data_IF_341174829217
#
_entry.id   IF_341174829217
#
_cell.length_a   1.000
_cell.length_b   1.000
_cell.length_c   1.000
_cell.angle_alpha   90.00
_cell.angle_beta   90.00
_cell.angle_gamma   90.00
#
_symmetry.space_group_name_H-M   'P 1'
#
loop_
_entity.id
_entity.type
_entity.pdbx_description
1 polymer ?
#
# COMPACT_ATOMS: atom_id res chain seq x y z
N UNK A 1 -20.58 0.87 23.27
CA UNK A 1 -19.96 0.06 21.82
C UNK A 1 -18.90 0.81 21.06
N UNK A 2 -19.51 1.58 20.56
CA UNK A 2 -18.56 2.80 19.81
C UNK A 2 -17.46 3.70 20.80
N UNK A 3 -17.74 3.94 22.43
CA UNK A 3 -17.14 4.46 23.18
C UNK A 3 -15.52 4.55 23.02
N UNK A 4 -15.48 3.47 23.15
CA UNK A 4 -13.72 2.31 23.92
C UNK A 4 -13.35 2.57 22.32
N UNK A 5 -13.76 2.96 21.21
CA UNK A 5 -12.61 2.56 19.72
C UNK A 5 -12.75 3.73 19.30
N UNK A 6 -13.76 4.77 19.55
CA UNK A 6 -13.60 6.35 19.17
C UNK A 6 -12.13 6.94 19.74
N UNK A 7 -12.44 6.44 21.64
CA UNK A 7 -11.04 7.24 22.20
C UNK A 7 -9.69 6.43 22.14
N UNK A 8 -9.42 5.44 21.04
CA UNK A 8 -8.05 5.14 20.40
C UNK A 8 -7.56 5.62 19.59
N UNK A 9 -9.35 6.08 18.79
CA UNK A 9 -8.83 6.94 17.53
C UNK A 9 -8.68 8.72 17.77
N UNK A 10 -9.09 8.95 18.50
CA UNK A 10 -9.07 10.43 19.24
C UNK A 10 -7.32 10.74 19.38
N UNK A 11 -6.62 9.51 20.39
CA UNK A 11 -5.58 9.34 20.75
C UNK A 11 -4.74 9.57 19.59
N UNK A 12 -4.84 8.85 18.17
CA UNK A 12 -3.77 8.90 17.19
C UNK A 12 -3.79 10.00 16.24
N UNK A 13 -4.80 10.44 16.54
CA UNK A 13 -5.37 12.21 15.88
C UNK A 13 -4.29 13.14 16.60
N UNK A 14 -4.15 12.93 17.57
CA UNK A 14 -2.93 14.20 18.38
C UNK A 14 -1.70 13.12 18.09
N UNK A 15 -1.20 12.81 17.88
CA UNK A 15 0.04 12.07 17.53
C UNK A 15 0.71 12.21 16.66
N UNK A 16 -0.21 12.70 15.09
CA UNK A 16 0.25 13.56 14.46
C UNK A 16 0.75 15.12 14.19
N UNK A 17 0.76 15.45 15.57
CA UNK A 17 1.36 16.51 15.84
C UNK A 17 2.84 16.98 15.94
N UNK A 18 4.22 16.32 14.99
CA UNK A 18 5.05 16.67 15.05
C UNK A 18 5.58 17.43 14.11
N UNK A 19 6.08 18.60 14.67
CA UNK A 19 6.23 20.21 13.50
C UNK A 19 7.29 19.73 12.87
N UNK A 20 7.85 20.31 11.75
CA UNK A 20 8.80 20.13 10.38
C UNK A 20 9.83 20.27 10.82
N UNK A 21 11.04 19.35 10.67
CA UNK A 21 12.19 19.46 10.60
C UNK A 21 12.65 20.14 8.76
N UNK A 22 13.44 21.23 8.16
CA UNK A 22 13.42 21.19 7.07
C UNK A 22 14.58 21.34 6.73
N UNK A 23 14.85 19.76 5.40
CA UNK A 23 16.16 19.83 4.78
C UNK A 23 15.64 19.72 3.49
N UNK A 24 16.50 20.43 2.63
CA UNK A 24 16.27 20.82 1.36
C UNK A 24 17.04 20.12 0.31
N UNK A 25 16.56 19.43 -0.72
CA UNK A 25 17.44 18.53 -1.72
C UNK A 25 16.58 18.20 -3.35
N UNK A 26 17.63 18.55 -4.40
CA UNK A 26 17.23 18.77 -5.58
C UNK A 26 17.25 17.55 -6.18
N UNK A 27 16.78 17.35 -7.15
CA UNK A 27 15.93 16.22 -8.06
C UNK A 27 17.08 15.27 -9.04
N UNK A 28 16.60 14.19 -9.02
CA UNK A 28 18.24 13.06 -9.93
C UNK A 28 18.32 13.31 -11.33
N UNK A 29 19.05 14.02 -11.97
CA UNK A 29 19.43 13.60 -12.92
C UNK A 29 19.95 11.94 -13.54
N UNK A 30 19.30 11.91 -14.79
CA UNK A 30 19.17 10.83 -15.68
C UNK A 30 20.16 10.62 -16.70
N UNK A 31 20.90 9.19 -16.57
CA UNK A 31 22.46 9.13 -17.35
C UNK A 31 22.47 8.23 -18.04
N UNK A 32 22.56 8.10 -19.34
CA UNK A 32 22.46 6.70 -20.39
C UNK A 32 23.45 6.14 -20.55
N UNK A 33 24.12 5.35 -19.83
CA UNK A 33 25.17 4.21 -20.53
C UNK A 33 25.10 3.38 -21.73
N UNK A 34 25.67 3.58 -22.83
CA UNK A 34 25.78 3.17 -24.01
C UNK A 34 26.57 1.89 -24.36
N UNK A 35 26.48 0.87 -23.95
CA UNK A 35 27.36 -0.30 -24.55
C UNK A 35 27.51 -1.00 -26.14
N UNK A 36 28.60 -0.65 -26.46
CA UNK A 36 28.95 -1.06 -27.82
C UNK A 36 29.50 -2.22 -27.94
N UNK A 37 29.85 -2.83 -29.16
CA UNK A 37 30.83 -4.05 -29.07
C UNK A 37 32.39 -3.64 -29.39
N UNK A 38 32.30 -1.96 -29.37
CA UNK A 38 33.74 -1.84 -29.12
C UNK A 38 34.00 -0.86 -28.32
N UNK A 39 33.18 -0.48 -27.10
CA UNK A 39 33.23 0.38 -25.84
C UNK A 39 32.17 0.66 -25.10
N UNK A 40 32.09 1.23 -23.92
CA UNK A 40 30.99 1.94 -23.30
C UNK A 40 31.21 3.69 -23.09
N UNK A 41 29.98 4.15 -23.61
CA UNK A 41 29.81 5.61 -23.65
C UNK A 41 28.91 6.12 -22.74
N UNK A 42 29.09 7.52 -21.92
CA UNK A 42 28.12 7.98 -20.75
C UNK A 42 27.49 9.38 -21.85
N UNK A 43 26.51 9.16 -21.33
CA UNK A 43 25.20 10.52 -21.82
C UNK A 43 24.61 11.20 -20.52
N UNK A 44 24.34 12.38 -20.06
CA UNK A 44 25.77 13.26 -20.24
C UNK A 44 27.18 12.73 -19.15
N UNK A 45 28.52 13.25 -20.30
CA UNK A 45 29.56 13.03 -19.15
C UNK A 45 29.79 13.99 -19.29
N UNK A 46 31.00 15.34 -18.13
CA UNK A 46 30.84 15.18 -16.89
C UNK A 46 29.26 14.97 -16.19
N UNK A 47 29.28 14.97 -14.68
CA UNK A 47 28.04 14.62 -14.35
C UNK A 47 28.28 15.69 -12.93
N UNK A 48 27.55 16.53 -12.06
CA UNK A 48 27.73 17.22 -10.83
C UNK A 48 27.81 15.95 -9.63
N UNK A 49 29.08 16.68 -8.70
CA UNK A 49 29.29 16.24 -7.70
C UNK A 49 28.02 15.93 -6.70
N UNK A 50 27.71 15.02 -5.18
CA UNK A 50 26.70 15.10 -4.91
C UNK A 50 25.27 15.25 -5.46
N UNK A 51 24.93 15.53 -6.65
CA UNK A 51 23.52 14.81 -7.00
C UNK A 51 22.91 13.89 -7.65
N UNK A 52 22.00 13.11 -6.92
CA UNK A 52 21.22 12.09 -6.95
C UNK A 52 21.22 12.01 -8.29
N UNK A 53 21.53 10.24 -9.10
CA UNK A 53 21.24 10.70 -10.62
C UNK A 53 20.76 8.55 -10.52
N UNK A 54 20.11 8.39 -11.90
CA UNK A 54 19.94 7.33 -12.55
C UNK A 54 21.07 6.64 -13.92
N UNK A 55 21.55 6.00 -13.95
CA UNK A 55 22.05 5.10 -15.25
C UNK A 55 20.80 4.02 -15.54
N UNK A 56 20.86 4.41 -16.84
CA UNK A 56 20.11 3.66 -17.72
C UNK A 56 20.95 2.42 -18.88
N UNK A 57 21.39 1.65 -18.31
CA UNK A 57 21.93 1.07 -20.03
C UNK A 57 21.43 0.55 -21.12
N UNK A 58 21.62 0.81 -21.77
CA UNK A 58 21.61 0.44 -23.24
C UNK A 58 22.51 -0.10 -23.76
N UNK A 59 21.85 -1.76 -23.92
CA UNK A 59 22.57 -3.04 -24.56
C UNK A 59 22.27 -2.51 -25.98
N UNK A 60 23.56 -2.13 -26.92
CA UNK A 60 23.46 -2.04 -28.45
C UNK A 60 25.09 -3.30 -29.48
N UNK A 61 24.71 -4.32 -27.98
CA UNK A 61 25.69 -5.76 -28.55
C UNK A 61 24.95 -6.75 -28.65
N UNK A 62 25.21 -7.61 -29.33
CA UNK A 62 24.52 -9.24 -29.61
C UNK A 62 24.36 -9.93 -27.97
N UNK A 63 25.44 -9.72 -26.97
CA UNK A 63 25.62 -10.26 -26.41
C UNK A 63 25.00 -10.03 -24.60
N UNK A 64 25.20 -10.77 -23.64
CA UNK A 64 24.78 -10.19 -22.31
C UNK A 64 25.94 -8.82 -22.05
N UNK A 65 25.32 -8.38 -21.07
CA UNK A 65 26.62 -7.18 -20.73
C UNK A 65 25.85 -6.94 -18.67
N UNK A 66 26.70 -6.56 -18.28
CA UNK A 66 27.14 -6.35 -16.82
C UNK A 66 27.93 -5.16 -16.35
N UNK A 67 27.43 -3.85 -16.51
CA UNK A 67 28.23 -3.00 -15.98
C UNK A 67 28.92 -2.77 -14.81
N UNK A 68 29.76 -2.86 -14.43
CA UNK A 68 30.94 -3.32 -12.95
C UNK A 68 31.41 -1.67 -12.51
N UNK A 69 31.47 -1.20 -11.59
CA UNK A 69 32.36 -0.54 -11.04
C UNK A 69 33.47 -1.03 -9.84
N UNK A 70 34.53 -0.95 -9.39
CA UNK A 70 35.01 -1.48 -8.35
C UNK A 70 35.26 -0.64 -7.49
N UNK A 71 34.79 0.53 -7.38
CA UNK A 71 34.75 1.82 -6.62
C UNK A 71 33.48 2.24 -5.95
N UNK A 72 32.55 1.50 -6.52
CA UNK A 72 30.97 1.46 -5.77
C UNK A 72 30.00 0.51 -5.85
N UNK A 73 30.81 -0.60 -5.88
CA UNK A 73 30.44 -2.21 -6.22
C UNK A 73 29.12 -2.33 -6.80
N UNK A 74 28.91 -1.41 -7.96
CA UNK A 74 27.22 -1.49 -8.57
C UNK A 74 27.65 -2.19 -10.08
N UNK A 75 26.77 -2.88 -10.15
CA UNK A 75 26.25 -4.45 -11.25
C UNK A 75 25.10 -3.96 -12.15
N UNK A 76 24.94 -3.26 -13.19
CA UNK A 76 23.89 -3.01 -13.70
C UNK A 76 24.31 -4.59 -15.28
N UNK A 77 22.47 -5.61 -15.18
CA UNK A 77 22.44 -5.75 -16.13
C UNK A 77 21.89 -4.78 -17.63
N UNK A 78 21.93 -5.45 -18.70
CA UNK A 78 21.54 -4.89 -19.63
C UNK A 78 20.07 -4.80 -20.11
N UNK A 79 19.64 -3.61 -20.29
CA UNK A 79 18.15 -2.79 -20.68
C UNK A 79 17.58 -2.36 -18.81
N UNK A 80 18.74 -2.70 -17.60
CA UNK A 80 18.47 -2.20 -16.51
C UNK A 80 18.56 -1.12 -16.42
N UNK A 81 17.94 -0.06 -14.91
CA UNK A 81 18.04 0.95 -14.58
C UNK A 81 18.92 1.18 -13.15
N UNK A 82 19.71 1.67 -13.08
CA UNK A 82 20.12 2.11 -11.45
C UNK A 82 20.19 2.89 -10.74
N UNK A 83 19.68 3.29 -9.66
CA UNK A 83 19.09 4.76 -8.86
C UNK A 83 20.69 4.82 -7.88
N UNK A 84 21.40 5.63 -8.02
CA UNK A 84 22.08 6.21 -7.30
C UNK A 84 21.38 7.30 -6.33
N UNK A 85 21.20 7.14 -5.09
CA UNK A 85 20.12 8.16 -4.48
C UNK A 85 21.09 9.29 -3.64
N UNK A 86 22.19 8.99 -3.17
CA UNK A 86 23.47 10.08 -2.94
C UNK A 86 24.55 9.53 -3.73
N UNK A 87 24.35 10.82 -4.40
CA UNK A 87 25.43 11.39 -5.90
C UNK A 87 27.08 10.85 -4.86
N UNK A 88 27.50 10.87 -6.49
CA UNK A 88 28.80 10.53 -6.22
C UNK A 88 29.81 11.34 -5.78
N UNK A 89 31.17 11.82 -4.64
CA UNK A 89 32.10 12.45 -4.85
C UNK A 89 32.74 12.83 -5.99
N UNK A 90 32.91 14.26 -6.14
CA UNK A 90 34.13 14.40 -7.75
C UNK A 90 35.21 13.65 -7.50
N UNK A 91 35.75 12.99 -8.87
CA UNK A 91 36.26 11.77 -9.39
C UNK A 91 36.09 11.30 -10.65
N UNK A 92 36.58 9.76 -11.14
CA UNK A 92 36.83 9.22 -12.10
C UNK A 92 36.41 7.65 -11.63
N UNK A 93 35.24 7.38 -12.63
CA UNK A 93 34.68 5.94 -12.04
C UNK A 93 34.88 5.60 -13.54
N UNK A 94 35.85 4.34 -12.98
CA UNK A 94 35.84 3.41 -14.25
C UNK A 94 34.68 2.06 -14.05
N UNK A 95 34.32 2.39 -15.27
CA UNK A 95 33.25 1.01 -15.79
C UNK A 95 33.62 0.35 -16.66
N UNK A 96 33.70 -1.30 -16.65
CA UNK A 96 33.98 -2.49 -17.34
C UNK A 96 33.08 -3.62 -17.44
N UNK A 97 33.13 -3.68 -18.55
CA UNK A 97 31.28 -5.12 -18.88
C UNK A 97 32.36 -6.55 -18.30
N UNK A 98 31.61 -7.01 -16.84
CA UNK A 98 32.33 -8.24 -16.16
C UNK A 98 32.11 -9.45 -17.78
N UNK A 99 30.94 -9.60 -18.55
CA UNK A 99 30.45 -10.62 -19.53
C UNK A 99 31.90 -10.47 -20.62
N UNK A 100 32.17 -9.43 -20.87
CA UNK A 100 33.16 -9.37 -21.88
C UNK A 100 34.43 -8.45 -21.90
N UNK A 101 35.76 -8.93 -21.62
CA UNK A 101 36.56 -7.95 -20.95
C UNK A 101 37.36 -7.37 -22.77
N UNK A 102 36.67 -7.59 -23.52
CA UNK A 102 37.62 -7.01 -24.71
C UNK A 102 36.42 -5.58 -25.14
N UNK A 103 35.90 -5.65 -24.57
CA UNK A 103 34.92 -3.98 -24.71
C UNK A 103 35.68 -3.54 -23.86
N UNK A 104 35.82 -1.70 -24.32
CA UNK A 104 37.00 -1.09 -23.53
C UNK A 104 36.13 -0.54 -22.57
N UNK A 105 36.88 -0.14 -21.45
CA UNK A 105 36.53 0.29 -19.89
C UNK A 105 35.59 1.95 -20.26
N UNK A 106 35.27 2.48 -19.67
CA UNK A 106 34.82 4.02 -19.77
C UNK A 106 34.90 4.73 -18.22
N UNK A 107 35.06 5.82 -18.64
CA UNK A 107 34.95 6.54 -17.31
C UNK A 107 34.06 7.94 -16.97
N UNK A 108 33.11 7.37 -16.10
CA UNK A 108 32.18 8.31 -15.96
C UNK A 108 33.03 9.65 -15.14
N UNK A 109 33.12 10.88 -15.29
CA UNK A 109 33.50 12.27 -15.23
C UNK A 109 33.02 12.66 -13.63
N UNK A 110 32.79 13.04 -12.18
CA UNK A 110 31.90 13.59 -11.43
C UNK A 110 33.06 14.49 -11.17
N UNK A 111 32.11 16.08 -11.73
CA UNK A 111 33.02 17.16 -11.17
C UNK A 111 31.91 17.87 -10.52
N UNK A 112 33.30 19.13 -9.46
CA UNK A 112 32.79 20.14 -9.06
C UNK A 112 31.63 21.18 -9.54
N UNK A 113 30.92 21.72 -9.25
CA UNK A 113 29.82 22.92 -10.04
C UNK A 113 30.95 23.83 -10.88
N UNK A 114 31.67 24.16 -10.12
CA UNK A 114 33.04 25.34 -10.50
C UNK A 114 33.39 24.75 -11.68
N UNK A 115 34.38 23.38 -11.31
CA UNK A 115 34.72 22.69 -12.89
C UNK A 115 34.05 22.61 -13.90
N UNK A 116 32.25 22.02 -13.67
CA UNK A 116 31.41 21.89 -14.95
C UNK A 116 31.40 23.69 -15.61
N UNK A 117 31.04 24.76 -15.08
CA UNK A 117 31.35 25.61 -15.35
C UNK A 117 32.15 25.97 -16.92
N UNK A 118 33.61 25.36 -16.15
CA UNK A 118 34.89 25.96 -17.23
C UNK A 118 34.98 24.43 -17.98
N UNK A 119 33.99 23.86 -18.07
CA UNK A 119 34.34 22.51 -19.11
C UNK A 119 33.37 22.60 -20.57
N UNK A 120 33.95 22.46 -21.26
CA UNK A 120 33.55 22.91 -23.09
C UNK A 120 31.71 21.46 -22.84
N UNK A 121 31.00 22.28 -23.91
CA UNK A 121 29.74 22.10 -23.60
C UNK A 121 29.59 20.07 -23.84
N UNK A 122 28.80 19.49 -23.28
CA UNK A 122 28.53 18.65 -22.84
C UNK A 122 28.68 17.57 -24.27
N UNK A 123 28.98 16.10 -24.00
CA UNK A 123 28.61 15.01 -25.46
C UNK A 123 27.00 14.87 -25.05
N UNK A 124 25.92 15.46 -26.20
CA UNK A 124 24.93 15.03 -25.91
C UNK A 124 24.11 13.77 -27.24
N UNK A 125 23.14 12.60 -26.59
CA UNK A 125 22.86 12.05 -27.38
C UNK A 125 22.71 12.63 -28.88
N UNK A 126 22.71 11.56 -29.52
CA UNK A 126 22.13 11.69 -31.59
C UNK A 126 20.64 11.31 -31.18
N UNK A 127 20.17 12.01 -31.56
CA UNK A 127 18.51 11.83 -31.50
C UNK A 127 17.74 10.72 -31.92
N UNK A 128 17.74 9.62 -31.17
CA UNK A 128 16.98 8.77 -31.36
C UNK A 128 15.40 8.55 -29.90
N UNK A 129 14.43 8.62 -30.96
CA UNK A 129 12.87 8.52 -30.63
C UNK A 129 12.68 7.33 -29.77
N UNK A 130 11.56 7.63 -28.48
CA UNK A 130 11.25 6.69 -28.20
C UNK A 130 11.87 5.72 -27.29
N UNK A 131 11.09 5.70 -25.57
CA UNK A 131 10.26 6.55 -25.13
C UNK A 131 10.80 6.06 -22.98
N UNK A 132 9.83 7.15 -22.77
CA UNK A 132 10.49 7.12 -20.99
C UNK A 132 9.77 5.84 -20.63
N UNK A 133 10.79 4.81 -20.25
CA UNK A 133 10.19 3.52 -19.12
C UNK A 133 10.40 4.67 -17.74
N UNK A 134 9.05 5.13 -17.27
CA UNK A 134 8.81 5.50 -15.80
C UNK A 134 8.94 4.26 -15.01
N UNK A 135 10.03 4.44 -14.07
CA UNK A 135 9.27 3.04 -12.73
C UNK A 135 8.13 3.23 -12.30
N UNK A 136 7.17 2.59 -13.37
CA UNK A 136 6.27 2.43 -12.74
C UNK A 136 6.45 1.64 -11.15
N UNK A 137 5.89 2.68 -10.54
CA UNK A 137 4.81 2.32 -9.35
C UNK A 137 3.71 1.49 -9.84
N UNK A 138 4.24 -0.08 -10.08
CA UNK A 138 2.60 -0.99 -10.08
C UNK A 138 2.09 -1.01 -8.81
N UNK A 139 0.83 0.20 -9.54
CA UNK A 139 -0.26 0.23 -8.53
C UNK A 139 -1.07 -1.24 -8.84
N UNK A 140 -1.02 -2.06 -7.22
CA UNK A 140 -1.93 -3.05 -7.73
C UNK A 140 -3.00 -3.17 -7.74
N UNK A 141 -3.94 -2.90 -8.88
CA UNK A 141 -5.33 -2.36 -9.06
C UNK A 141 -5.93 -3.51 -8.17
N UNK A 142 -5.83 -5.07 -8.73
CA UNK A 142 -6.45 -6.00 -7.64
C UNK A 142 -6.40 -6.31 -5.94
N UNK A 143 -5.44 -5.60 -5.35
CA UNK A 143 -5.39 -5.27 -4.37
C UNK A 143 -6.55 -4.45 -3.43
N UNK A 144 -6.52 -3.56 -4.50
CA UNK A 144 -7.36 -2.53 -4.31
C UNK A 144 -8.69 -2.80 -4.36
N UNK A 145 -8.94 -3.41 -5.66
CA UNK A 145 -10.51 -3.64 -5.92
C UNK A 145 -11.16 -4.98 -4.52
N UNK A 146 -9.71 -5.69 -4.24
CA UNK A 146 -10.25 -6.90 -2.81
C UNK A 146 -10.80 -5.92 -1.80
N UNK A 147 -9.77 -5.15 -1.52
CA UNK A 147 -10.28 -4.12 -0.70
C UNK A 147 -11.49 -3.50 -0.04
N UNK A 148 -11.06 -2.26 -1.37
CA UNK A 148 -12.91 -1.83 -1.61
C UNK A 148 -13.88 -2.98 -1.69
N UNK A 149 -14.27 -4.24 -2.25
CA UNK A 149 -14.96 -4.71 -2.50
C UNK A 149 -15.29 -4.92 -0.86
N UNK A 150 -14.40 -5.51 -0.27
CA UNK A 150 -14.71 -6.23 1.06
C UNK A 150 -15.05 -5.03 2.20
N UNK A 151 -14.65 -4.03 2.16
CA UNK A 151 -15.46 -2.87 2.72
C UNK A 151 -16.30 -2.33 2.32
N UNK A 152 -16.78 -2.50 0.98
CA UNK A 152 -18.37 -2.26 0.96
C UNK A 152 -18.96 -3.21 1.33
N UNK A 153 -18.73 -4.66 1.05
CA UNK A 153 -19.25 -5.53 1.45
C UNK A 153 -20.16 -5.15 2.82
N UNK A 154 -19.03 -4.97 3.77
CA UNK A 154 -19.27 -4.99 5.33
C UNK A 154 -20.13 -3.80 5.74
N UNK A 155 -19.83 -2.65 5.04
CA UNK A 155 -20.55 -1.34 4.89
C UNK A 155 -22.16 -1.62 4.38
N UNK A 156 -22.30 -2.07 3.76
CA UNK A 156 -23.39 -2.68 2.92
C UNK A 156 -24.36 -3.83 4.19
N UNK A 157 -23.72 -4.53 4.41
CA UNK A 157 -24.21 -5.13 5.47
C UNK A 157 -24.94 -4.55 6.40
N UNK A 158 -24.14 -3.71 7.37
CA UNK A 158 -24.65 -2.37 8.49
C UNK A 158 -25.84 -1.78 7.99
N UNK A 159 -25.93 -1.27 6.87
CA UNK A 159 -27.22 -0.43 6.10
C UNK A 159 -28.57 -1.33 6.01
N UNK A 160 -27.89 -2.22 5.29
CA UNK A 160 -28.81 -3.98 5.23
C UNK A 160 -29.58 -3.97 6.61
N UNK A 161 -29.19 -4.06 7.53
CA UNK A 161 -29.93 -4.53 8.67
C UNK A 161 -30.30 -3.30 9.11
N UNK A 162 -30.12 -2.14 9.15
CA UNK A 162 -30.74 -1.00 9.17
C UNK A 162 -32.01 -0.77 8.62
N UNK A 163 -32.01 -0.87 7.45
CA UNK A 163 -33.19 -0.57 5.84
C UNK A 163 -33.93 -1.89 5.84
N UNK A 164 -33.26 -3.58 6.51
CA UNK A 164 -34.18 -4.56 6.87
C UNK A 164 -34.96 -4.04 8.10
N UNK A 165 -34.51 -3.62 9.11
CA UNK A 165 -35.33 -2.98 10.50
C UNK A 165 -36.62 -1.94 10.14
N UNK A 166 -35.72 -0.48 9.05
CA UNK A 166 -36.98 0.29 9.05
C UNK A 166 -38.62 -0.68 8.20
N UNK A 167 -38.14 -1.66 6.91
CA UNK A 167 -38.97 -1.69 5.60
C UNK A 167 -39.48 -2.42 6.68
N UNK A 168 -39.34 -3.09 7.79
CA UNK A 168 -40.69 -4.45 8.78
C UNK A 168 -41.65 -3.24 9.56
N UNK A 169 -41.88 -2.13 9.48
CA UNK A 169 -42.23 -1.16 10.52
C UNK A 169 -43.18 -0.30 9.52
N UNK A 170 -44.27 -0.52 9.17
CA UNK A 170 -45.05 0.56 8.46
C UNK A 170 -44.98 1.68 9.15
N UNK A 171 -45.62 2.48 10.16
CA UNK A 171 -45.37 3.62 10.76
C UNK A 171 -44.05 4.16 11.23
N UNK A 172 -42.63 3.38 10.36
CA UNK A 172 -41.51 4.14 10.40
C UNK A 172 -40.71 4.70 9.27
N UNK A 173 -41.24 4.51 8.62
CA UNK A 173 -41.05 4.74 6.92
C UNK A 173 -40.07 5.66 6.68
N UNK A 174 -41.01 6.99 6.29
CA UNK A 174 -40.80 8.32 5.46
C UNK A 174 -39.38 8.65 6.41
N UNK A 175 -39.66 8.95 7.46
CA UNK A 175 -38.47 9.97 7.91
C UNK A 175 -37.33 9.19 8.10
N UNK A 176 -37.32 7.79 8.58
CA UNK A 176 -36.42 6.89 8.80
C UNK A 176 -35.28 6.87 7.66
N UNK A 177 -35.57 6.53 6.49
CA UNK A 177 -34.81 6.56 5.05
C UNK A 177 -34.03 7.12 4.90
N UNK A 178 -35.12 8.83 5.22
CA UNK A 178 -34.07 9.77 4.69
C UNK A 178 -32.53 9.90 5.50
N UNK A 179 -33.18 9.91 7.09
CA UNK A 179 -31.68 10.02 8.21
C UNK A 179 -30.64 8.62 7.69
N UNK A 180 -31.43 7.61 7.35
CA UNK A 180 -30.07 6.49 6.79
C UNK A 180 -29.46 7.36 5.85
N UNK A 181 -29.99 7.31 4.45
CA UNK A 181 -29.29 8.10 3.56
C UNK A 181 -28.21 9.40 3.68
N UNK A 182 -28.89 10.78 5.07
CA UNK A 182 -27.96 10.97 5.16
C UNK A 182 -26.77 10.50 6.37
N UNK A 183 -26.95 9.53 6.66
CA UNK A 183 -25.99 8.84 7.79
C UNK A 183 -24.94 8.29 6.83
N UNK A 184 -25.33 7.45 5.51
CA UNK A 184 -24.25 6.88 4.49
C UNK A 184 -23.45 8.15 4.07
N UNK A 185 -24.37 10.09 3.95
CA UNK A 185 -23.48 10.31 2.69
C UNK A 185 -22.57 11.17 4.08
N UNK A 186 -23.19 11.65 5.18
CA UNK A 186 -21.93 11.63 5.90
C UNK A 186 -20.70 11.26 6.57
N UNK A 187 -21.30 10.03 6.49
CA UNK A 187 -19.60 8.88 6.38
C UNK A 187 -18.93 9.11 5.58
N UNK A 188 -19.34 9.02 4.04
CA UNK A 188 -18.46 9.15 2.89
C UNK A 188 -18.31 10.03 2.77
N UNK A 189 -18.54 11.12 3.34
CA UNK A 189 -17.79 12.79 3.46
C UNK A 189 -16.63 12.73 4.42
N UNK A 190 -16.95 11.78 5.93
CA UNK A 190 -15.55 11.94 6.54
C UNK A 190 -14.54 10.69 6.16
N UNK A 191 -14.87 10.07 4.97
CA UNK A 191 -13.65 9.21 4.70
C UNK A 191 -13.12 9.68 3.68
N UNK A 192 -13.62 10.84 2.72
CA UNK A 192 -13.32 11.59 1.77
C UNK A 192 -12.16 12.44 2.39
N UNK A 193 -12.51 12.82 3.23
CA UNK A 193 -11.77 14.19 4.26
C UNK A 193 -10.48 13.76 4.50
N UNK A 194 -10.91 12.46 5.22
CA UNK A 194 -9.48 11.45 5.54
C UNK A 194 -8.65 11.29 4.43
N UNK A 195 -8.94 10.82 3.69
CA UNK A 195 -8.55 10.49 2.58
C UNK A 195 -7.36 12.05 2.25
N UNK A 196 -8.48 13.26 1.91
CA UNK A 196 -7.41 14.21 1.67
C UNK A 196 -6.79 14.65 2.53
N UNK A 197 -6.55 14.35 3.71
CA UNK A 197 -5.78 14.58 5.39
C UNK A 197 -4.61 13.63 4.80
N UNK A 198 -4.82 12.25 4.79
CA UNK A 198 -3.46 11.56 4.12
C UNK A 198 -2.51 12.19 2.72
N UNK A 199 -3.10 12.21 2.02
CA UNK A 199 -2.73 13.01 1.08
C UNK A 199 -1.53 13.57 1.14
N UNK A 200 -2.98 14.86 2.03
CA UNK A 200 -2.20 16.46 1.88
C UNK A 200 -0.96 16.33 2.60
N UNK A 201 -1.16 15.23 3.69
CA UNK A 201 -0.03 15.31 5.07
C UNK A 201 1.44 14.84 4.07
N UNK A 202 0.99 13.55 3.28
CA UNK A 202 2.14 13.06 2.13
C UNK A 202 2.88 13.90 1.53
N UNK A 203 2.31 14.91 1.00
CA UNK A 203 2.55 16.28 0.20
C UNK A 203 3.61 17.44 1.21
N UNK A 204 3.43 17.71 2.42
CA UNK A 204 3.27 18.56 2.94
C UNK A 204 4.76 17.77 3.31
N UNK A 205 5.06 16.85 4.05
CA UNK A 205 6.70 15.95 4.19
C UNK A 205 7.37 15.71 3.34
N UNK A 206 8.38 16.14 3.68
CA UNK A 206 10.01 15.98 2.87
C UNK A 206 9.96 14.35 2.43
N UNK A 207 10.21 13.54 1.24
CA UNK A 207 10.02 12.79 0.08
C UNK A 207 10.93 11.30 1.38
N UNK A 208 11.75 11.45 2.18
CA UNK A 208 12.04 10.77 2.91
C UNK A 208 11.01 10.50 4.04
N UNK A 209 10.38 11.64 4.58
CA UNK A 209 9.44 11.24 5.84
C UNK A 209 8.51 10.60 5.25
N UNK A 210 7.68 10.90 3.93
CA UNK A 210 6.46 10.76 3.55
C UNK A 210 6.76 8.95 3.05
N UNK A 211 7.90 8.50 2.65
CA UNK A 211 8.42 7.28 2.68
C UNK A 211 8.19 6.60 3.85
N UNK A 212 8.97 7.35 4.98
CA UNK A 212 8.24 6.63 6.49
C UNK A 212 6.83 6.29 6.68
N UNK A 213 6.44 7.89 6.54
CA UNK A 213 4.53 7.90 7.10
C UNK A 213 4.30 6.74 6.33
N UNK A 214 4.52 7.09 5.16
CA UNK A 214 3.89 5.60 4.08
C UNK A 214 3.99 4.10 4.98
N UNK A 215 5.09 4.37 5.21
CA UNK A 215 6.01 2.29 6.03
C UNK A 215 4.91 2.46 6.90
N UNK A 216 4.86 3.63 7.75
CA UNK A 216 3.95 3.44 8.92
C UNK A 216 2.72 2.91 8.85
N UNK A 217 2.30 3.79 7.70
CA UNK A 217 0.69 3.72 7.58
C UNK A 217 0.41 2.37 7.47
N UNK A 218 1.50 1.63 6.15
CA UNK A 218 1.18 0.34 5.85
C UNK A 218 1.57 -0.90 7.48
N UNK A 219 2.16 -0.55 8.03
CA UNK A 219 2.12 -1.27 9.05
C UNK A 219 0.79 -1.22 10.42
N UNK A 220 0.42 0.33 10.11
CA UNK A 220 -0.64 0.78 11.01
C UNK A 220 -1.85 -0.57 10.25
N UNK A 221 -2.02 -0.18 8.96
CA UNK A 221 -3.27 -1.00 8.18
C UNK A 221 -3.10 -2.71 8.21
N UNK A 222 -2.02 -3.20 8.65
CA UNK A 222 -1.77 -5.03 8.56
C UNK A 222 -1.97 -4.84 9.98
N UNK A 223 -1.53 -4.14 10.97
CA UNK A 223 -2.35 -4.33 12.51
C UNK A 223 -3.54 -4.27 12.80
N UNK A 224 -4.48 -3.55 11.78
CA UNK A 224 -5.86 -2.59 12.20
C UNK A 224 -6.78 -4.26 11.51
N UNK A 225 -5.78 -5.24 10.71
CA UNK A 225 -6.65 -6.35 9.69
C UNK A 225 -6.30 -7.46 10.67
N UNK A 226 -5.04 -7.06 11.73
CA UNK A 226 -5.21 -8.55 12.78
C UNK A 226 -6.03 -8.10 13.50
N UNK A 227 -6.64 -7.02 14.25
CA UNK A 227 -7.08 -6.38 15.03
C UNK A 227 -8.87 -6.76 14.85
N UNK A 228 -8.88 -6.66 13.40
CA UNK A 228 -10.33 -6.77 12.85
C UNK A 228 -11.01 -8.00 12.94
N UNK A 229 -10.01 -9.16 12.31
CA UNK A 229 -10.40 -10.35 12.71
C UNK A 229 -10.27 -10.81 14.00
N UNK A 230 -9.25 -10.75 14.56
CA UNK A 230 -9.57 -10.78 15.90
C UNK A 230 -11.21 -10.59 17.05
N UNK A 231 -11.55 -9.28 16.48
CA UNK A 231 -12.34 -8.75 17.23
C UNK A 231 -13.89 -9.50 16.55
N UNK A 232 -14.06 -10.04 15.24
CA UNK A 232 -15.02 -10.35 13.92
C UNK A 232 -15.20 -12.29 15.15
N UNK A 233 -13.92 -12.79 15.05
CA UNK A 233 -13.64 -14.01 16.08
C UNK A 233 -14.61 -14.16 17.47
N UNK A 234 -14.68 -12.92 17.85
CA UNK A 234 -15.07 -12.86 19.30
C UNK A 234 -16.71 -12.55 19.44
N UNK A 235 -17.09 -11.77 18.50
CA UNK A 235 -18.10 -10.62 18.30
C UNK A 235 -19.06 -11.12 17.54
N UNK A 236 -18.87 -12.24 16.62
CA UNK A 236 -19.61 -12.50 15.15
C UNK A 236 -21.16 -13.06 15.82
N UNK A 237 -21.38 -13.32 17.25
CA UNK A 237 -22.93 -14.04 17.21
C UNK A 237 -23.61 -13.09 17.89
N UNK A 238 -23.01 -12.08 18.68
CA UNK A 238 -23.63 -10.64 19.40
C UNK A 238 -24.28 -9.56 18.94
N UNK A 239 -24.14 -9.81 17.45
CA UNK A 239 -24.05 -8.69 16.45
C UNK A 239 -25.95 -8.25 16.05
N UNK A 240 -26.28 -9.22 16.31
CA UNK A 240 -27.93 -9.63 15.82
C UNK A 240 -28.52 -9.21 17.01
N UNK A 241 -28.35 -9.76 18.14
CA UNK A 241 -29.27 -9.55 19.02
C UNK A 241 -29.65 -8.22 19.85
N UNK A 242 -28.22 -7.10 20.15
CA UNK A 242 -28.21 -6.04 20.58
C UNK A 242 -28.41 -4.77 20.01
N UNK A 243 -28.97 -4.85 18.55
CA UNK A 243 -29.07 -3.75 17.73
C UNK A 243 -30.75 -3.71 17.70
N UNK A 244 -31.56 -4.92 17.42
CA UNK A 244 -32.92 -4.87 17.70
C UNK A 244 -33.58 -4.30 19.22
N UNK A 245 -32.47 -5.00 20.36
CA UNK A 245 -33.10 -3.77 21.39
C UNK A 245 -32.64 -3.02 21.93
N UNK A 246 -31.34 -2.06 21.14
CA UNK A 246 -31.19 -0.80 21.33
C UNK A 246 -31.86 0.05 20.93
N UNK A 247 -32.44 -0.20 19.02
CA UNK A 247 -33.73 0.70 18.54
C UNK A 247 -34.99 0.86 19.18
N UNK A 248 -35.73 -0.20 19.54
CA UNK A 248 -36.97 -0.46 20.24
C UNK A 248 -37.58 -0.02 21.62
N UNK A 249 -36.42 0.33 22.50
CA UNK A 249 -36.16 1.08 24.08
C UNK A 249 -37.11 2.87 23.34
N UNK A 250 -36.49 3.43 22.31
CA UNK A 250 -36.24 4.49 21.68
C UNK A 250 -38.10 4.86 21.64
N UNK A 251 -38.81 5.57 22.28
CA UNK A 251 -40.31 5.52 21.73
C UNK A 251 -40.51 6.76 21.05
N UNK A 252 -39.72 7.94 21.03
CA UNK A 252 -40.25 9.59 19.98
C UNK A 252 -39.44 9.23 18.97
N UNK A 253 -40.31 9.60 17.69
CA UNK A 253 -39.77 9.12 16.54
C UNK A 253 -38.54 10.13 15.93
N UNK A 254 -37.95 11.36 17.11
CA UNK A 254 -37.19 12.11 16.66
C UNK A 254 -35.30 11.34 17.36
N UNK A 255 -35.68 11.14 18.31
CA UNK A 255 -34.66 10.64 18.96
C UNK A 255 -34.59 9.10 18.00
N UNK A 256 -35.04 8.20 17.23
CA UNK A 256 -34.94 7.04 16.56
C UNK A 256 -34.20 7.48 15.55
N UNK A 257 -34.74 8.50 14.89
CA UNK A 257 -34.13 9.07 13.51
C UNK A 257 -32.61 9.73 13.72
N UNK A 258 -32.33 10.49 14.74
CA UNK A 258 -31.12 10.74 14.88
C UNK A 258 -30.39 9.65 15.42
N UNK A 259 -30.23 8.23 15.91
CA UNK A 259 -30.02 7.61 15.98
C UNK A 259 -30.14 6.41 14.95
N UNK A 260 -30.71 6.37 13.93
CA UNK A 260 -30.50 5.77 12.86
C UNK A 260 -29.53 6.55 12.12
N UNK A 261 -29.46 7.67 12.17
CA UNK A 261 -28.66 8.85 11.72
C UNK A 261 -26.92 8.43 11.67
N UNK A 262 -26.72 8.49 13.52
CA UNK A 262 -25.86 8.28 13.66
C UNK A 262 -24.97 7.16 13.58
N UNK A 263 -25.91 6.23 13.86
CA UNK A 263 -25.28 4.66 13.87
C UNK A 263 -24.76 4.10 12.43
N UNK A 264 -25.86 4.54 11.56
CA UNK A 264 -25.20 4.44 9.99
C UNK A 264 -23.70 5.34 9.87
N UNK A 265 -23.72 6.58 10.15
CA UNK A 265 -23.02 8.05 9.81
C UNK A 265 -21.57 7.31 10.22
N UNK A 266 -21.36 6.42 11.73
CA UNK A 266 -20.42 5.96 12.18
C UNK A 266 -20.01 4.71 12.23
N UNK A 267 -21.00 4.11 11.37
CA UNK A 267 -20.37 2.56 10.62
C UNK A 267 -19.89 2.63 9.25
N UNK A 268 -20.21 4.01 8.44
CA UNK A 268 -19.81 4.01 7.26
C UNK A 268 -18.89 4.89 6.98
N UNK A 269 -18.70 5.29 7.92
CA UNK A 269 -17.16 6.30 8.08
C UNK A 269 -16.15 5.60 8.99
N UNK A 270 -15.96 4.66 9.42
CA UNK A 270 -15.79 3.45 9.75
C UNK A 270 -15.09 2.47 8.97
N UNK A 271 -16.31 2.07 7.91
CA UNK A 271 -15.60 0.77 6.92
C UNK A 271 -14.57 1.80 5.44
N UNK A 272 -15.50 2.82 5.28
CA UNK A 272 -15.07 3.86 4.77
C UNK A 272 -13.78 4.33 4.43
N UNK A 273 -13.25 4.43 6.34
CA UNK A 273 -11.79 5.29 6.83
C UNK A 273 -11.31 3.93 6.76
N UNK A 274 -11.33 2.64 6.87
CA UNK A 274 -10.39 1.74 6.83
C UNK A 274 -9.99 1.73 5.57
N UNK A 275 -10.88 1.47 4.72
CA UNK A 275 -10.65 1.36 2.68
C UNK A 275 -9.80 2.71 2.71
N UNK A 276 -9.42 3.75 3.09
CA UNK A 276 -8.95 5.21 2.71
C UNK A 276 -7.47 4.93 2.88
N UNK A 277 -7.07 4.24 4.42
CA UNK A 277 -6.05 3.94 5.29
C UNK A 277 -5.47 2.99 4.32
N UNK A 278 -6.06 2.25 3.85
CA UNK A 278 -5.77 0.75 3.14
C UNK A 278 -4.97 1.12 1.77
N UNK A 279 -5.85 1.76 0.92
CA UNK A 279 -5.74 2.81 -0.29
C UNK A 279 -4.33 3.61 -0.14
N UNK A 280 -4.32 4.01 0.60
CA UNK A 280 -3.41 4.95 0.72
C UNK A 280 -1.86 4.39 1.36
N UNK A 281 -2.73 2.87 1.91
CA UNK A 281 -0.87 2.54 2.54
C UNK A 281 -0.68 1.62 1.39
N UNK A 282 -0.83 1.26 0.15
CA UNK A 282 -0.26 0.40 -0.56
C UNK A 282 -0.13 1.42 -1.87
N UNK A 283 0.58 3.00 -1.74
CA UNK A 283 1.12 3.40 -2.42
C UNK A 283 0.45 4.80 -3.11
N UNK A 284 -0.80 4.90 -3.29
CA UNK A 284 -1.77 5.86 -4.31
C UNK A 284 -1.01 7.38 -3.81
N UNK A 285 -0.60 7.37 -2.78
CA UNK A 285 0.47 9.14 -2.62
C UNK A 285 1.36 9.40 -3.66
N UNK A 286 1.91 8.45 -4.02
CA UNK A 286 2.96 8.80 -5.22
C UNK A 286 2.62 9.15 -6.47
N UNK A 287 1.59 8.45 -6.91
CA UNK A 287 0.71 8.81 -8.25
C UNK A 287 -0.13 9.56 -8.40
N UNK A 288 -0.49 10.79 -7.59
CA UNK A 288 -1.63 11.91 -7.60
C UNK A 288 -2.72 12.00 -8.29
N UNK A 289 -2.12 11.69 -9.19
CA UNK A 289 -3.71 11.47 -10.25
C UNK A 289 -4.91 10.65 -10.13
N UNK A 290 -5.64 10.63 -9.88
CA UNK A 290 -7.26 10.07 -10.33
C UNK A 290 -7.20 9.52 -11.51
N UNK A 291 -7.12 8.71 -12.12
CA UNK A 291 -6.66 8.18 -13.28
C UNK A 291 -8.32 7.59 -13.40
N UNK A 292 -8.55 6.93 -14.57
CA UNK A 292 -9.59 6.66 -15.29
C UNK A 292 -9.71 5.19 -14.80
N UNK A 293 -8.84 4.53 -14.62
CA UNK A 293 -8.57 3.47 -14.28
C UNK A 293 -8.76 3.14 -12.78
N UNK A 294 -8.27 3.95 -12.13
CA UNK A 294 -8.55 3.51 -10.37
C UNK A 294 -9.89 4.28 -9.83
N UNK A 295 -10.89 4.72 -10.80
CA UNK A 295 -12.39 5.19 -10.65
C UNK A 295 -12.98 4.04 -10.99
N UNK A 296 -12.12 3.38 -12.33
CA UNK A 296 -13.15 2.08 -12.72
C UNK A 296 -12.80 0.96 -11.73
N UNK A 297 -11.82 0.67 -11.38
CA UNK A 297 -11.48 -0.18 -10.11
C UNK A 297 -12.60 0.03 -8.91
N UNK A 298 -12.09 1.30 -7.85
CA UNK A 298 -13.29 1.63 -6.84
C UNK A 298 -14.64 1.35 -7.53
N UNK A 299 -14.92 1.54 -8.84
CA UNK A 299 -16.60 1.39 -8.88
C UNK A 299 -16.83 0.05 -8.74
N UNK A 300 -15.91 -0.92 -9.67
CA UNK A 300 -15.81 -2.28 -9.92
C UNK A 300 -16.06 -3.15 -8.27
N UNK A 301 -15.07 -2.38 -7.11
CA UNK A 301 -15.02 -2.94 -6.21
C UNK A 301 -16.57 -3.10 -5.68
N UNK A 302 -17.20 -1.81 -5.53
CA UNK A 302 -18.25 -1.46 -4.94
C UNK A 302 -19.28 -2.22 -5.82
N UNK A 303 -19.34 -2.42 -7.29
CA UNK A 303 -20.55 -3.02 -8.15
C UNK A 303 -19.95 -4.78 -7.52
N UNK A 304 -19.07 -5.56 -7.24
CA UNK A 304 -18.69 -6.89 -6.75
C UNK A 304 -19.43 -6.46 -5.05
N UNK A 305 -19.38 -5.81 -4.24
CA UNK A 305 -19.95 -5.88 -3.39
C UNK A 305 -21.63 -5.94 -3.40
N UNK A 306 -22.19 -5.44 -4.08
CA UNK A 306 -23.98 -5.41 -4.15
C UNK A 306 -24.20 -6.31 -4.91
N UNK A 307 -23.48 -7.25 -5.68
CA UNK A 307 -23.63 -8.60 -6.44
C UNK A 307 -22.79 -9.76 -5.65
N UNK A 308 -22.27 -9.56 -4.83
CA UNK A 308 -22.30 -10.49 -3.31
C UNK A 308 -23.38 -10.82 -2.76
N UNK A 309 -24.14 -9.09 -2.48
CA UNK A 309 -25.04 -9.24 -1.06
C UNK A 309 -26.30 -9.53 -1.72
N UNK A 310 -26.47 -9.42 -3.28
CA UNK A 310 -27.58 -10.07 -3.95
C UNK A 310 -27.45 -11.31 -3.55
N UNK A 311 -26.14 -12.05 -4.29
CA UNK A 311 -25.87 -13.45 -4.39
C UNK A 311 -26.43 -14.36 -2.72
N UNK A 312 -26.09 -13.35 -1.38
CA UNK A 312 -26.04 -13.68 -0.41
C UNK A 312 -27.42 -13.94 0.14
N UNK A 313 -28.32 -12.97 -0.50
CA UNK A 313 -29.91 -13.33 -0.30
C UNK A 313 -30.55 -13.98 -0.74
N UNK A 314 -30.40 -14.43 -2.11
CA UNK A 314 -31.19 -15.83 -3.05
C UNK A 314 -30.26 -16.43 -2.37
N UNK A 315 -28.91 -16.83 -1.92
CA UNK A 315 -28.35 -17.78 -1.41
C UNK A 315 -28.67 -18.69 0.26
N UNK A 316 -29.53 -18.65 0.75
CA UNK A 316 -29.61 -18.73 2.45
C UNK A 316 -29.89 -19.95 2.33
N UNK A 317 -29.81 -21.00 1.17
CA UNK A 317 -29.52 -22.63 1.16
C UNK A 317 -28.37 -22.95 0.82
N UNK A 318 -27.50 -22.34 -0.13
CA UNK A 318 -26.30 -22.87 -1.01
C UNK A 318 -25.26 -22.58 -0.72
N UNK A 319 -25.12 -21.36 0.40
CA UNK A 319 -23.93 -20.87 0.96
C UNK A 319 -23.69 -20.89 2.63
N UNK A 320 -23.31 -21.55 3.13
CA UNK A 320 -23.02 -21.36 4.92
C UNK A 320 -21.90 -20.28 5.19
N UNK A 321 -22.31 -19.04 5.95
CA UNK A 321 -22.44 -17.97 6.30
C UNK A 321 -20.74 -18.17 6.95
N UNK A 322 -20.38 -18.95 7.54
CA UNK A 322 -19.15 -19.24 8.72
C UNK A 322 -18.16 -20.20 7.25
N UNK A 323 -18.28 -20.03 6.28
CA UNK A 323 -17.57 -21.19 5.52
C UNK A 323 -16.97 -19.86 4.51
N UNK A 324 -18.04 -18.99 4.15
CA UNK A 324 -17.38 -17.35 3.42
C UNK A 324 -16.46 -16.64 4.61
N UNK A 325 -16.78 -16.62 5.77
CA UNK A 325 -15.86 -16.19 6.49
C UNK A 325 -14.75 -16.74 6.60
N UNK A 326 -14.95 -17.67 7.10
CA UNK A 326 -13.34 -18.44 6.92
C UNK A 326 -12.40 -18.28 5.85
N UNK A 327 -12.95 -18.50 4.96
CA UNK A 327 -12.46 -18.02 3.32
C UNK A 327 -11.49 -16.60 3.59
N UNK A 328 -12.08 -15.79 4.14
CA UNK A 328 -11.94 -14.06 3.75
C UNK A 328 -11.42 -13.90 5.08
N UNK A 329 -11.41 -14.56 6.05
CA UNK A 329 -10.84 -14.30 7.34
C UNK A 329 -9.23 -14.99 6.93
N UNK A 330 -8.92 -15.80 6.55
CA UNK A 330 -7.22 -16.58 5.81
C UNK A 330 -7.00 -15.37 5.10
N UNK A 331 -7.87 -15.66 3.90
CA UNK A 331 -7.15 -13.97 2.78
C UNK A 331 -6.92 -13.17 3.65
N UNK A 332 -7.78 -12.09 4.18
CA UNK A 332 -6.97 -10.80 5.28
C UNK A 332 -5.99 -11.00 5.74
N UNK A 333 -6.06 -12.29 6.62
CA UNK A 333 -4.35 -12.60 7.44
C UNK A 333 -3.23 -12.95 6.66
N UNK A 334 -3.34 -13.35 5.18
CA UNK A 334 -2.37 -13.40 3.98
C UNK A 334 -2.14 -12.09 3.75
N UNK A 335 -3.29 -11.10 3.29
CA UNK A 335 -2.62 -9.65 3.24
C UNK A 335 -2.09 -8.82 4.06
N UNK A 336 -2.30 -9.08 5.42
CA UNK A 336 -1.79 -8.42 6.19
C UNK A 336 -0.37 -9.19 6.31
N UNK A 337 0.19 -10.08 6.03
CA UNK A 337 0.91 -10.62 6.16
C UNK A 337 1.66 -10.15 4.79
N UNK A 338 1.21 -10.07 3.93
CA UNK A 338 2.00 -9.20 2.41
C UNK A 338 2.17 -7.48 3.04
N UNK A 339 1.33 -6.85 3.44
CA UNK A 339 1.22 -5.71 4.03
C UNK A 339 2.39 -4.99 4.63
N UNK A 340 2.91 -6.11 5.77
CA UNK A 340 3.88 -5.97 6.44
C UNK A 340 5.28 -6.58 5.72
N UNK A 341 5.58 -7.46 4.92
CA UNK A 341 6.60 -7.21 3.53
C UNK A 341 6.52 -5.87 2.89
N UNK A 342 5.53 -5.89 2.32
CA UNK A 342 5.66 -4.36 1.93
C UNK A 342 6.57 -3.04 2.24
N UNK A 343 5.81 -2.80 3.93
CA UNK A 343 6.35 -1.99 4.74
C UNK A 343 8.02 -2.37 4.86
N UNK A 344 8.71 -3.44 5.45
CA UNK A 344 10.11 -4.20 5.47
C UNK A 344 10.72 -3.77 4.13
N UNK A 345 9.84 -4.00 2.45
CA UNK A 345 10.50 -3.67 1.43
C UNK A 345 10.83 -2.21 1.41
N UNK A 346 9.90 -1.94 1.78
CA UNK A 346 10.29 -0.08 1.82
C UNK A 346 11.20 0.00 2.71
N UNK A 347 11.50 -0.15 3.84
CA UNK A 347 11.85 0.40 4.76
C UNK A 347 13.78 -0.02 4.43
N UNK A 348 14.02 -1.35 3.71
CA UNK A 348 14.96 -1.97 3.28
C UNK A 348 15.24 -0.93 2.27
N UNK A 349 14.69 -0.38 1.04
CA UNK A 349 15.01 0.08 0.02
C UNK A 349 15.26 1.81 0.52
N UNK A 350 14.65 2.17 1.87
CA UNK A 350 15.02 3.43 2.55
C UNK A 350 16.09 3.51 2.50
N UNK A 351 17.02 2.50 3.40
CA UNK A 351 18.39 2.04 4.05
C UNK A 351 17.90 2.69 5.74
N UNK A 352 16.72 2.61 6.20
CA UNK A 352 16.39 2.50 7.57
C UNK A 352 16.74 0.91 7.93
N UNK A 353 16.56 -0.35 7.40
CA UNK A 353 16.96 -1.37 7.90
C UNK A 353 17.83 -2.67 6.66
N UNK A 354 18.64 -3.08 7.15
CA UNK A 354 19.60 -3.56 6.70
C UNK A 354 18.68 -4.92 5.87
N UNK A 355 18.81 -5.60 5.01
CA UNK A 355 18.29 -6.75 3.81
C UNK A 355 18.90 -8.24 4.93
N UNK A 356 20.42 -7.63 5.47
CA UNK A 356 21.36 -9.29 6.08
C UNK A 356 21.61 -9.93 4.86
N UNK A 357 20.45 -10.44 4.67
CA UNK A 357 21.27 -11.19 3.24
C UNK A 357 20.61 -10.87 1.59
N UNK A 358 20.66 -10.80 0.67
CA UNK A 358 20.07 -10.21 -0.49
C UNK A 358 18.90 -10.84 -0.78
N UNK A 359 19.05 -12.43 -1.49
CA UNK A 359 18.81 -13.24 -1.53
C UNK A 359 18.84 -14.67 -1.06
N UNK A 360 18.18 -14.94 -0.07
CA UNK A 360 18.27 -16.35 0.51
C UNK A 360 17.91 -17.53 -0.21
N UNK A 361 17.15 -17.32 -0.83
CA UNK A 361 16.42 -18.26 -2.12
C UNK A 361 15.97 -17.70 -3.45
N UNK A 362 15.86 -18.34 -4.42
CA UNK A 362 15.43 -18.14 -6.02
C UNK A 362 14.26 -19.21 -6.25
N UNK A 363 12.96 -18.96 -6.52
CA UNK A 363 11.87 -19.38 -6.76
C UNK A 363 11.24 -18.69 -8.29
N UNK A 364 12.08 -17.92 -8.69
CA UNK A 364 11.73 -17.34 -10.24
C UNK A 364 11.37 -17.86 -11.16
N UNK A 365 11.76 -19.75 -11.32
CA UNK A 365 11.77 -20.52 -11.90
C UNK A 365 10.33 -21.42 -11.92
N UNK A 366 9.76 -20.96 -10.79
CA UNK A 366 8.32 -21.53 -10.73
C UNK A 366 7.40 -20.41 -11.00
N UNK A 367 7.43 -19.30 -10.89
CA UNK A 367 6.69 -17.99 -10.62
C UNK A 367 7.64 -16.54 -11.68
N UNK A 368 7.52 -16.80 -12.43
CA UNK A 368 8.25 -15.42 -12.78
C UNK A 368 7.97 -14.24 -12.57
N UNK A 369 8.78 -12.90 -12.68
CA UNK A 369 8.83 -11.67 -12.30
C UNK A 369 7.55 -10.80 -12.86
N UNK A 370 7.48 -11.91 -14.09
CA UNK A 370 7.04 -10.81 -15.37
C UNK A 370 5.07 -11.39 -15.57
N UNK A 371 5.12 -12.49 -15.11
CA UNK A 371 3.88 -13.29 -14.53
C UNK A 371 2.57 -12.18 -14.42
N UNK A 372 1.39 -12.56 -14.73
CA UNK A 372 0.49 -11.38 -13.73
C UNK A 372 0.08 -12.30 -13.02
N UNK A 373 0.24 -13.09 -12.45
CA UNK A 373 0.14 -13.37 -11.05
C UNK A 373 1.02 -13.43 -10.22
N UNK A 374 2.13 -12.98 -10.64
CA UNK A 374 3.45 -13.11 -9.23
C UNK A 374 3.17 -11.57 -8.54
N UNK A 375 2.17 -10.49 -9.29
CA UNK A 375 2.19 -9.36 -8.20
C UNK A 375 0.71 -9.81 -7.27
N UNK A 376 0.05 -10.45 -8.01
CA UNK A 376 -1.42 -10.90 -7.11
C UNK A 376 -0.55 -11.80 -5.44
N UNK A 377 0.23 -12.81 -6.23
CA UNK A 377 1.13 -13.42 -4.70
C UNK A 377 1.83 -12.44 -3.92
N UNK A 378 2.75 -12.10 -4.50
CA UNK A 378 3.22 -10.74 -3.87
C UNK A 378 2.62 -9.43 -2.99
N UNK A 379 1.35 -9.54 -3.28
CA UNK A 379 0.68 -8.52 -2.47
C UNK A 379 -0.19 -9.15 -1.80
N UNK A 380 -1.19 -10.58 -2.24
CA UNK A 380 -2.04 -11.09 -1.07
C UNK A 380 -1.50 -12.46 -0.01
N UNK A 381 -0.33 -12.63 -0.79
CA UNK A 381 0.60 -14.06 0.00
C UNK A 381 2.00 -13.41 0.60
N UNK A 382 2.51 -12.11 0.13
CA UNK A 382 3.24 -11.48 0.67
C UNK A 382 4.31 -13.24 -0.34
N UNK A 383 4.50 -13.34 -1.57
CA UNK A 383 5.60 -13.99 -1.92
C UNK A 383 6.35 -12.92 -2.55
N UNK A 384 7.84 -13.99 -2.05
CA UNK A 384 8.95 -12.88 -2.94
C UNK A 384 9.34 -13.96 -3.63
N UNK A 385 9.68 -14.25 -4.99
CA UNK A 385 10.29 -15.32 -5.60
C UNK A 385 11.91 -15.41 -5.48
N UNK A 386 12.54 -13.79 -4.97
CA UNK A 386 14.06 -14.10 -4.02
C UNK A 386 13.46 -13.13 -3.00
N UNK A 387 13.16 -13.67 -2.08
CA UNK A 387 13.27 -13.13 -0.54
C UNK A 387 14.22 -12.66 0.19
N UNK A 388 14.94 -11.28 0.76
CA UNK A 388 15.88 -11.45 2.00
C UNK A 388 15.74 -12.23 3.31
N UNK A 389 16.72 -12.39 3.74
CA UNK A 389 16.61 -13.43 5.02
C UNK A 389 15.63 -12.16 5.93
N UNK A 390 15.56 -10.62 5.88
CA UNK A 390 15.10 -9.97 6.98
C UNK A 390 13.43 -10.05 6.33
N UNK A 391 13.02 -10.53 5.27
CA UNK A 391 11.86 -11.13 5.19
C UNK A 391 11.24 -11.84 5.34
N UNK A 392 11.82 -13.27 5.56
CA UNK A 392 11.50 -14.31 6.02
C UNK A 392 11.23 -14.33 8.00
N UNK A 393 12.46 -13.77 8.08
CA UNK A 393 12.29 -13.46 9.70
C UNK A 393 11.01 -12.61 10.20
N UNK A 394 10.90 -11.82 9.25
CA UNK A 394 9.83 -10.56 9.79
C UNK A 394 8.43 -11.67 9.59
N UNK A 395 8.29 -12.30 8.48
CA UNK A 395 6.59 -13.64 7.60
C UNK A 395 6.58 -13.93 8.99
N UNK A 396 7.90 -14.74 9.49
CA UNK A 396 7.91 -16.10 10.66
C UNK A 396 7.31 -15.25 12.23
N UNK A 397 7.67 -14.20 12.22
CA UNK A 397 7.28 -13.51 13.18
C UNK A 397 5.97 -13.08 13.25
N UNK A 398 4.98 -12.13 12.07
CA UNK A 398 3.97 -12.09 12.03
C UNK A 398 3.21 -13.30 12.13
N UNK A 399 3.32 -14.40 11.38
CA UNK A 399 2.41 -15.44 11.70
C UNK A 399 2.18 -16.04 13.30
N UNK A 400 3.39 -15.95 13.46
CA UNK A 400 3.87 -16.06 15.13
C UNK A 400 2.38 -15.17 16.42
N UNK A 401 2.96 -14.13 15.83
CA UNK A 401 2.14 -12.89 16.23
C UNK A 401 0.97 -12.67 16.25
N UNK A 402 0.08 -13.09 15.20
CA UNK A 402 -0.74 -13.85 15.18
C UNK A 402 -1.67 -14.99 15.48
N UNK A 403 -1.02 -16.20 15.48
CA UNK A 403 -1.16 -16.96 16.11
C UNK A 403 -1.45 -16.67 17.62
N UNK A 404 -0.23 -16.04 18.57
CA UNK A 404 -0.98 -15.79 19.70
C UNK A 404 -2.00 -15.23 19.91
N UNK A 405 -2.26 -13.93 18.60
CA UNK A 405 -3.26 -13.07 19.54
C UNK A 405 -4.41 -13.45 19.14
N UNK A 406 -4.93 -14.68 18.38
CA UNK A 406 -6.17 -15.50 17.96
C UNK A 406 -6.30 -16.32 18.96
N UNK A 407 -5.02 -17.12 19.40
CA UNK A 407 -5.52 -17.98 20.45
C UNK A 407 -5.65 -17.75 22.02
N UNK A 408 -5.57 -16.29 22.39
CA UNK A 408 -5.68 -15.53 23.74
C UNK A 408 -7.18 -16.19 24.48
N UNK A 409 -6.92 -17.01 25.26
CA UNK A 409 -8.25 -17.99 25.89
C UNK A 409 -9.27 -16.64 26.24
N UNK A 410 -10.25 -16.44 26.35
CA UNK A 410 -11.50 -16.04 27.04
C UNK A 410 -10.73 -16.28 29.02
N UNK A 411 -10.37 -14.94 29.20
CA UNK A 411 -10.61 -14.71 30.18
C UNK A 411 -12.25 -14.65 30.67
N UNK A 412 -12.61 -15.62 31.95
CA UNK A 412 -13.43 -16.09 32.27
C UNK A 412 -14.11 -14.73 33.16
N UNK A 413 -15.16 -14.16 32.56
CA UNK A 413 -16.09 -12.75 33.02
C UNK A 413 -16.80 -13.29 34.36
N UNK A 414 -15.84 -12.30 34.97
CA UNK A 414 -16.76 -12.43 36.65
C UNK A 414 -17.83 -12.44 36.46
N UNK A 415 -18.54 -14.15 36.71
CA UNK A 415 -19.50 -14.15 37.12
C UNK A 415 -20.46 -12.75 38.28
N UNK A 416 -21.38 -12.24 37.98
CA UNK A 416 -22.30 -11.45 39.11
C UNK A 416 -22.70 -11.97 40.02
N UNK A 417 -22.15 -11.74 41.03
CA UNK A 417 -22.77 -12.21 42.18
C UNK A 417 -24.30 -11.31 42.35
N UNK A 418 -24.98 -12.38 42.08
CA UNK A 418 -26.58 -12.14 42.79
C UNK A 418 -26.87 -11.19 43.81
#
# INVERSE_FOLDING_TARGET
MFSRICCSWLLMLSLLWVGPVAAKTEAPIVISAVVTATGIEFFPNPIPENTPFIIHVINKTSAPIELENSDTSVEIYANGDKTFKIGLAAGSYIFFNDFNNHVKPATLLVKTAVELKNANPAKTMPTAATPAHSVAANLNYSEILFIVWRESVEALLVVGVIYSWLAQSKTKQGSGFLFLGLGIVCGLLCAILLSFMLITASHILSPTAATLFQAGMTLIAAGMIVYMVKWMRRNGKVLKSNMYQSLDKNSSTRYRNIAIFTVASVAIAREASEASIFIYALGFSHSGDCSVTMIGILALGVLLAIATIFLLQLGNKIFSWRFFFKITEILLLLLGGGLVLSCIDQLILSGYLPALYNRFWDTSFLISNQSVISPLLTSFVGYRPAPSLMDILVYCSYWIVVYFLLNTKKVPGYAAKS
#
